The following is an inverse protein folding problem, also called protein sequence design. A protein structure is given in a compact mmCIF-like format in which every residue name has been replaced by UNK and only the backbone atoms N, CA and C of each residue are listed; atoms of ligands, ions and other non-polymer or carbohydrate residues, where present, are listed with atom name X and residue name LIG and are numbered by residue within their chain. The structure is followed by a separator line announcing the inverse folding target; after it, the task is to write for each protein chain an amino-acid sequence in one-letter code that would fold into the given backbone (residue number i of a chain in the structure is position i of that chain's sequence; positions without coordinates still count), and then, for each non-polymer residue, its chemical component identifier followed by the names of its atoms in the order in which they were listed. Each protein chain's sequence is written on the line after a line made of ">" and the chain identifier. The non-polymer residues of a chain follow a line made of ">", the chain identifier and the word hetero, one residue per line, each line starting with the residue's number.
data_IF_971536655422
#
_entry.id   IF_971536655422
#
_cell.length_a   1.000
_cell.length_b   1.000
_cell.length_c   1.000
_cell.angle_alpha   90.00
_cell.angle_beta   90.00
_cell.angle_gamma   90.00
#
_symmetry.space_group_name_H-M   'P 1'
#
loop_
_entity.id
_entity.type
_entity.pdbx_description
1 polymer ?
#
# COMPACT_ATOMS: atom_id res chain seq x y z
N UNK A 1 -24.13 -65.20 36.10
CA UNK A 1 -22.58 -64.73 36.24
C UNK A 1 -22.74 -63.60 35.73
N UNK A 2 -22.67 -62.35 35.75
CA UNK A 2 -22.32 -60.68 35.75
C UNK A 2 -23.13 -60.15 34.66
N UNK A 3 -23.93 -58.72 34.64
CA UNK A 3 -24.14 -58.01 34.52
C UNK A 3 -22.63 -56.64 34.59
N UNK A 4 -22.66 -55.81 33.90
CA UNK A 4 -22.29 -54.66 33.38
C UNK A 4 -20.87 -54.94 32.51
N UNK A 5 -20.38 -53.83 31.19
CA UNK A 5 -19.82 -52.46 31.59
C UNK A 5 -20.44 -51.19 31.32
N UNK A 6 -19.63 -49.94 31.62
CA UNK A 6 -19.95 -48.78 31.67
C UNK A 6 -19.53 -48.11 30.50
N UNK A 7 -20.00 -46.98 30.13
CA UNK A 7 -19.50 -45.79 29.83
C UNK A 7 -18.69 -45.03 30.98
N UNK A 8 -17.63 -45.45 30.75
CA UNK A 8 -16.59 -44.42 31.40
C UNK A 8 -16.64 -42.71 31.00
N UNK A 9 -17.09 -42.30 31.52
CA UNK A 9 -17.19 -41.06 31.75
C UNK A 9 -16.02 -40.58 32.84
N UNK A 10 -15.43 -39.74 32.54
CA UNK A 10 -14.04 -39.43 34.02
C UNK A 10 -14.09 -37.75 33.91
N UNK A 11 -14.78 -36.98 34.35
CA UNK A 11 -14.32 -35.48 34.93
C UNK A 11 -12.93 -36.07 35.66
N UNK A 12 -12.12 -34.79 35.41
CA UNK A 12 -10.90 -34.84 36.44
C UNK A 12 -11.26 -33.24 36.39
N UNK A 13 -11.34 -32.96 37.76
CA UNK A 13 -10.74 -30.73 37.86
C UNK A 13 -9.51 -31.44 38.57
N UNK A 14 -8.54 -30.50 37.60
CA UNK A 14 -6.82 -30.08 38.19
C UNK A 14 -7.51 -28.50 38.60
N UNK A 15 -6.67 -28.21 39.25
CA UNK A 15 -6.47 -27.21 39.93
C UNK A 15 -5.41 -26.14 39.53
N UNK A 16 -5.97 -24.71 39.61
CA UNK A 16 -5.02 -23.60 38.92
C UNK A 16 -3.97 -23.87 40.21
N UNK A 17 -2.78 -24.08 39.32
CA UNK A 17 -1.56 -23.78 39.83
C UNK A 17 -0.96 -22.43 39.13
N UNK A 18 0.18 -21.46 39.93
CA UNK A 18 0.42 -20.12 38.94
C UNK A 18 1.88 -21.00 39.04
N UNK A 19 2.29 -20.18 37.93
CA UNK A 19 3.82 -20.05 37.72
C UNK A 19 4.41 -20.80 36.39
N UNK A 20 5.05 -20.39 35.53
CA UNK A 20 6.29 -20.65 34.77
C UNK A 20 5.92 -20.76 33.11
N UNK A 21 5.81 -19.66 32.35
CA UNK A 21 6.32 -19.43 31.11
C UNK A 21 6.75 -20.87 30.64
N UNK A 22 6.29 -21.79 29.54
CA UNK A 22 7.04 -22.46 28.75
C UNK A 22 8.30 -22.05 28.16
N UNK A 23 9.64 -22.26 28.25
CA UNK A 23 10.70 -22.17 27.67
C UNK A 23 10.93 -22.38 26.04
N UNK A 24 9.95 -23.17 25.99
CA UNK A 24 9.22 -23.72 24.13
C UNK A 24 8.90 -22.59 22.92
N UNK A 25 8.58 -21.66 22.68
CA UNK A 25 8.33 -20.82 22.40
C UNK A 25 9.34 -19.98 21.62
N UNK A 26 10.22 -20.58 21.04
CA UNK A 26 10.81 -19.59 19.87
C UNK A 26 9.92 -18.64 19.20
N UNK A 27 9.75 -17.76 19.52
CA UNK A 27 9.89 -16.65 19.04
C UNK A 27 10.41 -16.95 17.30
N UNK A 28 10.01 -17.37 16.35
CA UNK A 28 10.66 -17.26 14.91
C UNK A 28 11.07 -15.95 14.69
N UNK A 29 12.33 -15.73 14.87
CA UNK A 29 13.36 -14.19 15.09
C UNK A 29 13.57 -14.45 13.10
N UNK A 30 12.62 -13.83 12.68
CA UNK A 30 13.12 -13.25 11.26
C UNK A 30 14.69 -14.00 11.27
N UNK A 31 15.59 -14.14 10.78
CA UNK A 31 17.56 -13.96 11.24
C UNK A 31 17.37 -13.04 10.49
N UNK A 32 18.10 -12.56 11.54
CA UNK A 32 19.35 -11.38 11.55
C UNK A 32 19.84 -10.48 10.24
N UNK A 33 20.12 -11.73 9.30
CA UNK A 33 20.83 -11.43 7.98
C UNK A 33 19.23 -10.96 6.75
N UNK A 34 18.26 -11.98 6.77
CA UNK A 34 16.79 -10.96 6.59
C UNK A 34 16.53 -9.53 6.74
N UNK A 35 16.35 -9.64 7.94
CA UNK A 35 16.64 -7.87 8.18
C UNK A 35 17.81 -7.31 7.79
N UNK A 36 18.89 -7.67 7.66
CA UNK A 36 20.04 -6.72 7.71
C UNK A 36 20.01 -6.82 5.74
N UNK A 37 19.12 -7.42 5.00
CA UNK A 37 19.13 -7.70 3.89
C UNK A 37 18.14 -6.53 3.13
N UNK A 38 17.17 -6.58 4.07
CA UNK A 38 15.64 -5.53 3.83
C UNK A 38 15.80 -3.82 4.00
N UNK A 39 17.44 -3.78 5.26
CA UNK A 39 17.52 -2.87 5.66
C UNK A 39 18.19 -1.78 4.42
N UNK A 40 19.90 -2.83 4.20
CA UNK A 40 20.55 -2.59 2.87
C UNK A 40 19.76 -2.42 1.73
N UNK A 41 18.76 -2.61 1.06
CA UNK A 41 18.12 -2.27 0.41
C UNK A 41 17.04 -1.14 0.16
N UNK A 42 16.63 -1.22 1.03
CA UNK A 42 15.75 -0.01 1.29
C UNK A 42 16.85 1.69 1.71
N UNK A 43 17.99 1.44 2.15
CA UNK A 43 18.90 2.30 2.28
C UNK A 43 19.57 2.48 1.18
N UNK A 44 19.46 1.78 -0.14
CA UNK A 44 20.06 1.82 -1.09
C UNK A 44 18.99 2.59 -2.37
N UNK A 45 18.31 2.55 -2.12
CA UNK A 45 16.71 3.11 -2.82
C UNK A 45 16.95 4.44 -3.15
N UNK A 46 16.60 4.79 -1.30
CA UNK A 46 16.51 6.70 -1.28
C UNK A 46 17.62 6.94 -1.36
N UNK A 47 19.17 6.17 -1.28
CA UNK A 47 19.98 7.17 -1.29
C UNK A 47 20.10 7.04 -3.11
N UNK A 48 19.34 6.53 -4.07
CA UNK A 48 19.55 6.99 -5.11
C UNK A 48 18.79 8.58 -5.75
N UNK A 49 17.84 8.22 -4.70
CA UNK A 49 16.17 9.54 -4.26
C UNK A 49 17.28 10.79 -4.34
N UNK A 50 18.61 10.05 -2.80
CA UNK A 50 18.81 11.45 -2.64
C UNK A 50 20.17 12.32 -3.07
N UNK A 51 21.06 11.33 -3.42
CA UNK A 51 22.14 11.75 -5.19
C UNK A 51 21.35 12.79 -5.68
N UNK A 52 19.85 12.64 -6.37
CA UNK A 52 19.49 13.66 -7.12
C UNK A 52 19.24 14.95 -6.54
N UNK A 53 18.82 15.30 -5.24
CA UNK A 53 18.48 16.18 -4.20
C UNK A 53 19.67 16.88 -3.86
N UNK A 54 20.63 16.32 -3.63
CA UNK A 54 21.80 16.27 -3.34
C UNK A 54 23.36 16.06 -4.18
N UNK A 55 23.33 17.12 -4.85
CA UNK A 55 24.37 16.26 -6.16
C UNK A 55 25.87 16.26 -5.92
N UNK A 56 26.78 15.36 -6.02
CA UNK A 56 28.00 15.58 -5.48
C UNK A 56 28.36 15.32 -3.93
N UNK A 57 27.05 15.59 -3.38
CA UNK A 57 27.47 15.26 -1.73
C UNK A 57 27.62 13.59 -1.23
N UNK A 58 26.88 12.53 -1.75
CA UNK A 58 27.17 11.32 -1.89
C UNK A 58 27.58 10.25 -2.56
N UNK A 59 29.10 9.68 -2.54
CA UNK A 59 29.64 9.17 -2.88
C UNK A 59 29.34 6.64 -3.32
N UNK A 60 28.51 6.70 -2.02
CA UNK A 60 28.11 5.74 -1.76
C UNK A 60 27.45 5.24 -0.47
N UNK A 61 26.40 5.20 -0.62
CA UNK A 61 25.99 4.62 0.83
C UNK A 61 25.84 3.02 0.57
N UNK A 62 26.82 2.03 1.31
CA UNK A 62 26.43 1.07 1.56
C UNK A 62 25.54 1.17 2.82
N UNK A 63 24.56 -0.02 2.31
CA UNK A 63 23.26 -0.15 3.30
C UNK A 63 23.74 -1.66 4.22
N UNK A 64 25.06 -1.78 4.49
CA UNK A 64 25.26 -2.00 5.58
C UNK A 64 26.44 -0.98 6.96
N UNK A 65 25.92 -0.39 6.88
CA UNK A 65 26.11 0.88 7.60
C UNK A 65 25.63 1.47 8.93
N UNK A 66 25.57 0.56 10.07
CA UNK A 66 25.98 1.10 11.49
C UNK A 66 27.48 0.44 11.86
N UNK A 67 27.78 -0.29 10.91
CA UNK A 67 29.09 -0.29 10.90
C UNK A 67 30.49 0.46 11.15
N UNK A 68 29.85 0.47 9.63
CA UNK A 68 30.97 1.54 9.01
C UNK A 68 31.14 3.02 9.45
N UNK A 69 29.91 3.06 10.43
CA UNK A 69 29.52 4.60 11.03
C UNK A 69 31.24 4.86 11.82
N UNK A 70 32.03 3.80 12.28
CA UNK A 70 33.07 3.72 13.55
C UNK A 70 34.47 4.38 12.78
N UNK A 71 34.68 4.25 11.37
CA UNK A 71 35.91 3.81 10.66
C UNK A 71 36.31 5.04 9.81
N UNK A 72 35.64 5.49 9.58
CA UNK A 72 35.64 6.67 8.16
C UNK A 72 35.50 8.17 8.81
N UNK A 73 36.20 9.19 8.43
CA UNK A 73 35.74 10.90 8.35
C UNK A 73 34.64 10.99 7.22
N UNK A 74 33.19 11.31 7.03
CA UNK A 74 32.43 11.21 6.18
C UNK A 74 31.54 12.29 6.89
N UNK A 75 31.88 13.27 6.03
CA UNK A 75 31.55 14.72 5.65
C UNK A 75 29.75 14.45 4.67
N UNK A 76 28.86 14.52 5.13
CA UNK A 76 27.53 14.73 4.61
C UNK A 76 26.86 13.44 4.65
N UNK A 77 26.41 12.76 5.73
CA UNK A 77 25.62 11.48 5.93
C UNK A 77 24.05 11.89 6.00
N UNK A 78 23.31 10.50 5.94
CA UNK A 78 21.67 10.45 5.71
C UNK A 78 21.14 9.56 6.80
N UNK A 79 20.40 10.15 7.82
CA UNK A 79 20.00 9.36 8.93
C UNK A 79 18.86 9.02 8.38
N UNK A 80 18.20 7.60 8.65
CA UNK A 80 16.56 7.34 8.22
C UNK A 80 15.88 6.75 9.30
N UNK A 81 14.69 7.45 9.46
CA UNK A 81 13.80 7.63 10.77
C UNK A 81 12.21 7.20 9.99
N UNK A 82 12.38 5.91 10.29
CA UNK A 82 11.00 5.40 9.50
C UNK A 82 9.80 6.00 11.16
N UNK A 83 8.69 6.60 10.13
CA UNK A 83 8.06 7.24 11.36
C UNK A 83 6.36 6.74 10.82
N UNK A 84 6.45 5.67 10.13
CA UNK A 84 5.11 5.13 9.47
C UNK A 84 3.80 4.60 10.78
N UNK A 85 4.71 3.87 11.43
CA UNK A 85 3.38 3.70 12.71
C UNK A 85 2.65 4.55 13.55
N UNK A 86 4.26 5.55 13.60
CA UNK A 86 3.93 6.71 14.81
C UNK A 86 3.57 7.76 13.80
N UNK A 87 2.63 7.65 12.77
CA UNK A 87 1.90 8.81 12.49
C UNK A 87 0.65 8.92 13.41
N UNK A 88 0.13 8.17 13.48
CA UNK A 88 -1.23 7.94 14.37
C UNK A 88 -1.05 8.16 15.93
N UNK A 89 0.47 7.65 16.21
CA UNK A 89 1.30 8.09 17.48
C UNK A 89 1.36 9.28 17.47
N UNK A 90 1.97 10.20 16.46
CA UNK A 90 2.51 11.59 17.02
C UNK A 90 1.79 12.38 16.78
N UNK A 91 0.48 11.91 16.01
CA UNK A 91 -0.68 12.93 15.90
C UNK A 91 -1.28 13.04 17.52
N UNK A 92 -1.72 11.58 18.32
CA UNK A 92 -2.13 11.00 19.47
C UNK A 92 -1.30 11.83 20.19
N UNK A 93 0.35 12.24 19.93
CA UNK A 93 1.12 12.41 20.87
C UNK A 93 1.40 13.88 20.82
N UNK A 94 1.08 14.68 19.74
CA UNK A 94 1.17 16.13 19.51
C UNK A 94 -0.10 16.16 20.01
N UNK A 95 -1.25 16.22 20.60
CA UNK A 95 -2.43 16.25 21.17
C UNK A 95 -2.37 16.39 22.59
N UNK A 96 -1.16 15.73 23.22
CA UNK A 96 -0.93 15.39 24.49
C UNK A 96 -0.06 16.31 24.86
N UNK A 97 0.00 17.83 25.51
CA UNK A 97 1.29 18.50 25.82
C UNK A 97 2.74 18.40 26.01
N UNK A 98 2.89 17.27 26.37
CA UNK A 98 4.48 16.84 26.58
C UNK A 98 5.37 15.44 25.42
N UNK A 99 4.53 15.14 24.66
CA UNK A 99 5.08 13.46 23.88
C UNK A 99 6.27 13.90 22.84
N UNK A 100 6.65 15.18 21.90
CA UNK A 100 7.67 15.29 21.05
C UNK A 100 8.81 14.35 21.50
N UNK A 101 9.34 13.73 22.78
CA UNK A 101 10.34 13.31 23.26
C UNK A 101 10.59 12.26 23.17
N UNK A 102 9.75 11.54 22.25
CA UNK A 102 9.95 9.74 21.89
C UNK A 102 10.53 10.12 20.55
N UNK A 103 10.06 10.60 19.59
CA UNK A 103 10.93 10.60 18.51
C UNK A 103 12.11 11.59 18.24
N UNK A 104 12.54 12.56 19.39
CA UNK A 104 13.35 12.95 19.05
C UNK A 104 14.61 12.28 20.15
N UNK A 105 14.16 11.03 20.88
CA UNK A 105 15.06 10.21 21.78
C UNK A 105 15.21 9.02 21.22
N UNK A 106 14.65 8.96 20.11
CA UNK A 106 14.80 8.18 18.72
C UNK A 106 16.07 7.94 18.20
N UNK A 107 16.11 9.73 17.93
CA UNK A 107 17.65 10.38 17.79
C UNK A 107 19.02 9.75 17.98
N UNK A 108 20.10 9.35 17.29
CA UNK A 108 21.19 8.87 18.25
C UNK A 108 21.58 10.56 18.46
N UNK A 109 22.42 10.77 20.11
CA UNK A 109 23.11 11.76 20.51
C UNK A 109 24.15 12.69 19.20
N UNK A 110 24.99 11.67 18.59
CA UNK A 110 26.19 12.04 17.50
C UNK A 110 25.14 12.34 16.33
N UNK A 111 23.97 11.90 16.14
CA UNK A 111 23.62 12.18 15.19
C UNK A 111 22.92 13.62 15.01
N UNK A 112 21.96 13.89 16.01
CA UNK A 112 22.04 15.89 16.56
C UNK A 112 22.99 16.16 16.28
N UNK A 113 23.90 16.22 16.94
CA UNK A 113 25.13 16.27 16.57
C UNK A 113 25.49 17.46 15.55
N UNK A 114 25.59 16.18 14.63
CA UNK A 114 25.75 16.29 12.94
C UNK A 114 24.71 16.72 12.45
N UNK A 115 23.72 17.05 12.62
CA UNK A 115 22.42 17.45 12.34
C UNK A 115 22.78 19.44 12.23
N UNK A 116 23.14 19.73 13.93
CA UNK A 116 23.35 21.21 14.41
C UNK A 116 24.68 21.59 13.62
N UNK A 117 25.79 20.48 13.24
CA UNK A 117 26.89 20.58 12.53
C UNK A 117 26.71 21.02 10.78
N UNK A 118 25.49 20.68 10.53
CA UNK A 118 25.10 21.06 8.98
C UNK A 118 25.11 19.41 8.22
N UNK A 119 26.40 18.72 9.32
CA UNK A 119 26.84 17.16 8.72
C UNK A 119 26.06 16.48 8.01
N UNK A 120 24.83 16.18 8.25
CA UNK A 120 24.21 15.41 8.59
C UNK A 120 22.11 15.81 7.63
N UNK A 121 21.58 15.07 7.25
CA UNK A 121 20.60 15.05 6.64
C UNK A 121 19.38 14.09 7.39
N UNK A 122 18.90 14.49 8.15
CA UNK A 122 17.38 13.87 8.70
C UNK A 122 16.30 13.16 7.60
N UNK A 123 16.08 12.09 7.42
CA UNK A 123 14.91 11.57 6.19
C UNK A 123 14.19 10.89 7.47
N UNK A 124 12.84 11.44 7.05
CA UNK A 124 11.51 10.90 7.70
C UNK A 124 10.90 10.34 6.96
N UNK A 125 11.21 9.09 7.25
CA UNK A 125 10.57 7.79 6.04
C UNK A 125 9.35 7.54 6.42
N UNK A 126 8.36 7.41 5.73
CA UNK A 126 7.07 6.77 5.82
C UNK A 126 6.44 6.18 4.29
N UNK A 127 7.56 5.21 3.65
CA UNK A 127 8.20 4.80 2.51
C UNK A 127 7.01 3.52 2.20
N UNK A 128 6.49 3.05 3.20
CA UNK A 128 5.18 1.97 2.77
C UNK A 128 4.06 2.40 2.91
N UNK A 129 3.67 3.63 3.49
CA UNK A 129 2.26 4.66 3.47
C UNK A 129 2.25 6.32 3.09
N UNK A 130 1.58 6.40 2.51
CA UNK A 130 1.60 8.03 1.68
C UNK A 130 0.12 8.56 2.86
N UNK A 131 0.52 8.67 3.84
CA UNK A 131 -1.02 9.58 4.89
C UNK A 131 -1.19 11.06 4.26
N UNK A 132 -2.28 11.46 4.32
CA UNK A 132 -2.95 12.89 4.63
C UNK A 132 -1.62 13.50 5.08
N UNK A 133 -2.07 14.79 4.72
CA UNK A 133 -1.24 16.20 5.41
C UNK A 133 -2.00 16.53 6.49
N UNK A 134 -1.73 16.78 7.80
CA UNK A 134 -2.49 17.40 8.50
C UNK A 134 -1.21 18.39 9.09
N UNK A 135 -2.34 19.91 9.87
CA UNK A 135 -1.76 20.91 10.91
C UNK A 135 -0.50 20.14 11.72
N UNK A 136 -1.59 19.39 12.70
CA UNK A 136 -0.90 19.14 13.94
C UNK A 136 0.96 18.72 13.98
N UNK A 137 0.89 17.87 12.72
CA UNK A 137 2.03 17.09 12.00
C UNK A 137 3.34 17.83 11.12
N UNK A 138 2.44 19.01 10.82
CA UNK A 138 3.45 20.06 9.94
C UNK A 138 4.11 20.65 11.31
N UNK A 139 3.39 21.03 12.01
CA UNK A 139 3.73 21.69 13.23
C UNK A 139 4.45 20.79 14.30
N UNK A 140 4.45 19.52 14.19
CA UNK A 140 5.59 18.32 15.12
C UNK A 140 7.01 18.26 14.12
N UNK A 141 7.03 18.29 13.28
CA UNK A 141 8.18 18.29 12.57
C UNK A 141 9.29 19.56 12.59
N UNK A 142 8.42 21.00 12.74
CA UNK A 142 9.16 21.76 13.00
C UNK A 142 9.61 21.66 14.26
N UNK A 143 8.98 21.87 15.46
CA UNK A 143 9.42 21.58 16.65
C UNK A 143 10.16 20.80 17.00
N UNK A 144 10.13 19.47 15.96
CA UNK A 144 11.47 18.96 16.36
C UNK A 144 13.01 19.04 15.43
N UNK A 145 12.71 19.81 14.53
CA UNK A 145 13.65 20.67 14.09
C UNK A 145 14.11 21.85 15.19
N UNK A 146 13.75 22.59 15.55
CA UNK A 146 13.53 23.28 16.78
C UNK A 146 14.66 22.70 17.92
N UNK A 147 13.73 21.37 18.48
CA UNK A 147 14.75 20.86 19.88
C UNK A 147 15.64 20.31 19.23
N UNK A 148 16.15 19.89 17.75
CA UNK A 148 16.96 19.42 17.11
C UNK A 148 18.59 20.68 17.48
N UNK A 149 18.03 21.68 17.02
CA UNK A 149 18.55 22.89 16.50
C UNK A 149 19.43 23.09 15.08
N UNK A 150 19.08 22.18 14.04
CA UNK A 150 19.14 21.91 12.72
C UNK A 150 18.41 22.58 12.01
N UNK A 151 19.06 23.21 10.64
CA UNK A 151 18.28 23.79 9.83
C UNK A 151 16.82 22.80 9.37
N UNK A 152 15.95 23.63 8.86
CA UNK A 152 14.55 23.05 8.17
C UNK A 152 15.26 22.36 6.44
N UNK A 153 15.95 22.79 6.02
CA UNK A 153 16.77 22.48 4.70
C UNK A 153 17.57 21.26 4.53
N UNK A 154 17.80 20.56 6.34
CA UNK A 154 18.56 19.17 6.27
C UNK A 154 17.36 18.26 6.68
N UNK A 155 16.26 18.48 6.39
CA UNK A 155 15.14 17.97 7.10
C UNK A 155 14.49 17.33 5.49
N UNK A 156 14.49 15.80 5.29
CA UNK A 156 13.59 15.53 4.09
C UNK A 156 12.39 14.36 4.81
N UNK A 157 11.02 14.64 4.10
CA UNK A 157 10.03 13.98 4.40
C UNK A 157 9.81 12.96 2.87
N UNK A 158 9.99 11.74 3.47
CA UNK A 158 9.94 10.39 2.31
C UNK A 158 8.68 9.83 2.24
N UNK A 159 7.66 10.27 1.44
CA UNK A 159 6.24 9.72 1.14
C UNK A 159 5.90 9.66 0.05
N UNK A 160 4.96 8.59 0.10
CA UNK A 160 4.02 8.16 -1.47
C UNK A 160 3.15 9.31 -1.84
N UNK A 161 2.53 9.95 -0.81
CA UNK A 161 1.78 10.87 -1.00
C UNK A 161 2.64 12.41 -1.82
N UNK A 162 1.98 12.17 -3.05
CA UNK A 162 2.21 13.34 -4.17
C UNK A 162 1.41 14.20 -4.27
N UNK A 163 0.59 14.71 -3.25
CA UNK A 163 -0.18 15.84 -2.59
C UNK A 163 0.47 16.76 -1.76
N UNK A 164 1.19 15.95 -1.16
CA UNK A 164 1.55 16.25 0.60
C UNK A 164 2.35 17.55 0.50
N UNK A 165 3.12 17.95 -0.34
CA UNK A 165 4.33 18.87 -0.68
C UNK A 165 3.66 20.58 -0.87
N UNK A 166 2.09 20.10 -1.38
CA UNK A 166 1.60 21.29 -2.00
C UNK A 166 0.51 21.53 -0.65
N UNK A 167 0.28 20.67 0.08
CA UNK A 167 -0.93 20.38 1.03
C UNK A 167 0.33 21.58 2.20
N UNK A 168 1.22 21.08 2.60
CA UNK A 168 2.32 21.37 3.41
C UNK A 168 2.52 22.81 3.57
N UNK A 169 2.96 23.00 1.65
CA UNK A 169 3.27 24.84 1.39
C UNK A 169 2.39 25.62 1.53
N UNK A 170 0.88 25.06 1.31
CA UNK A 170 -0.51 25.46 1.49
C UNK A 170 -0.22 26.55 3.09
N UNK A 171 -0.04 25.24 3.94
CA UNK A 171 0.00 25.20 5.39
C UNK A 171 1.00 25.63 5.68
N UNK A 172 2.25 26.39 5.32
CA UNK A 172 3.45 26.99 5.66
C UNK A 172 3.12 28.17 5.73
N UNK A 173 2.24 28.41 4.47
CA UNK A 173 1.87 30.32 3.37
C UNK A 173 0.75 30.69 4.71
N UNK A 174 0.05 29.91 5.46
CA UNK A 174 -0.91 30.63 6.28
C UNK A 174 -0.44 30.70 7.76
N UNK A 175 0.83 29.85 8.23
CA UNK A 175 1.32 29.84 9.21
C UNK A 175 2.31 30.83 9.36
N UNK A 176 2.62 31.83 8.14
CA UNK A 176 3.81 32.49 8.31
C UNK A 176 5.32 31.52 8.32
N UNK A 177 5.82 30.35 7.60
CA UNK A 177 6.87 29.85 7.45
C UNK A 177 7.65 30.19 6.48
N UNK A 178 8.63 30.63 5.68
CA UNK A 178 9.45 31.41 5.06
C UNK A 178 10.12 29.78 4.11
N UNK A 179 10.14 30.26 3.25
CA UNK A 179 10.40 29.26 2.03
C UNK A 179 11.48 28.92 2.71
N UNK A 180 12.83 29.41 3.19
CA UNK A 180 14.14 29.05 3.38
C UNK A 180 14.16 28.27 4.88
N UNK A 181 13.17 28.13 5.61
CA UNK A 181 12.84 27.56 6.73
C UNK A 181 11.57 26.44 6.69
N UNK A 182 11.54 25.76 5.20
CA UNK A 182 10.90 24.70 4.90
C UNK A 182 11.57 23.14 4.45
N UNK A 183 10.94 22.49 4.80
CA UNK A 183 11.65 21.17 4.84
C UNK A 183 11.39 20.49 2.93
N UNK A 184 12.06 19.71 3.09
CA UNK A 184 12.11 18.98 1.57
C UNK A 184 11.36 17.84 1.55
N UNK A 185 10.89 17.30 0.39
CA UNK A 185 9.55 16.11 -0.09
C UNK A 185 10.68 15.14 -0.97
N UNK A 186 10.34 13.75 -0.71
CA UNK A 186 10.94 12.91 -1.96
C UNK A 186 9.43 11.88 -2.01
N UNK A 187 9.59 11.97 -2.99
CA UNK A 187 8.19 10.89 -3.36
C UNK A 187 8.90 9.51 -3.91
N UNK A 188 8.49 8.52 -3.13
CA UNK A 188 8.66 7.54 -2.90
C UNK A 188 8.40 6.09 -3.94
N UNK A 189 7.43 6.68 -4.34
CA UNK A 189 6.79 5.23 -5.37
C UNK A 189 7.58 4.43 -6.45
N UNK A 190 8.66 4.73 -6.55
CA UNK A 190 9.86 4.40 -7.67
C UNK A 190 9.98 2.87 -6.54
N UNK A 191 10.34 3.34 -5.02
CA UNK A 191 10.52 2.61 -4.25
C UNK A 191 9.39 0.93 -3.97
N UNK A 192 8.45 1.64 -4.09
CA UNK A 192 7.11 0.40 -4.33
C UNK A 192 7.14 -0.43 -5.71
N UNK A 193 7.31 0.30 -7.20
CA UNK A 193 7.61 -0.22 -8.28
C UNK A 193 8.61 -1.27 -7.99
N UNK A 194 9.75 -0.77 -7.69
CA UNK A 194 11.35 -1.50 -7.47
C UNK A 194 10.81 -2.99 -6.58
N UNK A 195 10.10 -2.47 -5.53
CA UNK A 195 9.14 -3.82 -4.09
C UNK A 195 8.82 -5.11 -5.48
N UNK A 196 7.47 -4.21 -6.16
CA UNK A 196 6.65 -5.02 -6.63
C UNK A 196 7.33 -6.43 -7.94
N UNK A 197 8.22 -5.37 -8.91
CA UNK A 197 8.97 -6.42 -9.85
C UNK A 197 10.07 -7.52 -9.17
N UNK A 198 10.33 -7.08 -7.56
CA UNK A 198 11.35 -8.10 -7.54
C UNK A 198 10.90 -9.39 -6.90
N UNK A 199 10.01 -8.94 -6.50
CA UNK A 199 8.73 -9.82 -5.86
C UNK A 199 8.52 -11.01 -6.73
N UNK A 200 7.87 -10.58 -8.39
CA UNK A 200 7.50 -10.75 -9.82
C UNK A 200 8.85 -11.74 -10.57
N UNK A 201 9.89 -11.29 -10.18
CA UNK A 201 11.05 -11.84 -10.22
C UNK A 201 11.05 -12.99 -9.60
N UNK A 202 11.38 -13.06 -8.67
CA UNK A 202 11.91 -14.11 -7.69
C UNK A 202 11.10 -15.35 -7.73
N UNK A 203 9.90 -14.86 -7.76
CA UNK A 203 8.57 -16.25 -8.30
C UNK A 203 8.56 -16.34 -9.70
N UNK A 204 9.36 -16.06 -10.63
CA UNK A 204 8.98 -16.46 -12.07
C UNK A 204 7.44 -15.78 -12.93
N UNK A 205 6.97 -15.11 -11.89
CA UNK A 205 5.75 -14.11 -12.09
C UNK A 205 5.62 -12.97 -13.39
N UNK A 206 6.99 -13.21 -14.00
CA UNK A 206 7.13 -12.13 -15.54
C UNK A 206 6.54 -12.90 -16.74
N UNK A 207 5.66 -11.88 -17.11
CA UNK A 207 4.92 -12.34 -18.37
C UNK A 207 5.59 -12.04 -19.73
N UNK A 208 6.16 -13.45 -20.31
CA UNK A 208 6.44 -13.25 -21.65
C UNK A 208 5.47 -12.48 -22.77
N UNK A 209 5.45 -11.23 -23.22
CA UNK A 209 4.58 -10.43 -24.06
C UNK A 209 4.08 -10.63 -25.31
N UNK A 210 4.72 -12.26 -25.84
CA UNK A 210 4.40 -12.59 -27.31
C UNK A 210 2.66 -12.32 -27.87
N UNK A 211 2.20 -11.63 -28.08
CA UNK A 211 0.66 -11.51 -28.15
C UNK A 211 0.03 -12.66 -28.60
N UNK A 212 0.63 -13.39 -29.59
CA UNK A 212 -0.35 -15.14 -29.26
C UNK A 212 -0.52 -15.29 -28.28
N UNK A 213 0.17 -15.51 -27.29
CA UNK A 213 -0.09 -16.25 -25.91
C UNK A 213 -0.87 -15.64 -24.91
N UNK A 214 -1.40 -14.39 -25.28
CA UNK A 214 -1.98 -13.14 -23.96
C UNK A 214 -3.32 -12.94 -25.11
N UNK A 215 -3.36 -13.11 -25.75
CA UNK A 215 -4.99 -12.77 -26.89
C UNK A 215 -5.45 -13.90 -27.54
N UNK A 216 -5.08 -15.07 -27.22
CA UNK A 216 -4.93 -16.52 -27.63
C UNK A 216 -6.74 -16.74 -27.36
N UNK A 217 -7.26 -16.94 -26.45
CA UNK A 217 -8.16 -17.35 -25.64
C UNK A 217 -9.23 -16.39 -24.81
N UNK A 218 -10.64 -16.81 -24.59
CA UNK A 218 -11.81 -15.91 -24.13
C UNK A 218 -11.22 -16.29 -22.77
N UNK A 219 -11.91 -15.29 -21.87
CA UNK A 219 -11.25 -15.85 -20.36
C UNK A 219 -12.61 -16.28 -19.76
N UNK A 220 -12.16 -16.60 -18.97
CA UNK A 220 -13.81 -17.19 -17.91
C UNK A 220 -14.49 -16.57 -17.52
N UNK A 221 -13.79 -15.20 -16.95
CA UNK A 221 -14.09 -13.84 -15.83
C UNK A 221 -14.31 -12.80 -16.50
N UNK A 222 -15.44 -12.05 -15.86
CA UNK A 222 -15.14 -10.75 -16.56
C UNK A 222 -14.09 -9.50 -15.92
N UNK A 223 -13.99 -9.76 -14.34
CA UNK A 223 -13.18 -9.07 -13.77
C UNK A 223 -12.90 -9.61 -12.69
N UNK A 224 -11.43 -9.29 -11.96
CA UNK A 224 -11.02 -9.35 -10.83
C UNK A 224 -10.86 -8.17 -10.02
N UNK A 225 -11.23 -8.51 -8.64
CA UNK A 225 -11.10 -7.35 -7.42
C UNK A 225 -10.60 -7.98 -6.31
N UNK A 226 -9.25 -7.88 -6.17
CA UNK A 226 -8.22 -8.54 -4.91
C UNK A 226 -8.36 -7.32 -3.71
N UNK A 227 -9.05 -7.80 -2.57
CA UNK A 227 -8.94 -6.97 -1.49
C UNK A 227 -8.36 -7.93 -0.54
N UNK A 228 -7.63 -7.15 0.46
CA UNK A 228 -6.93 -8.00 1.89
C UNK A 228 -8.20 -7.29 2.96
N UNK A 229 -8.28 -6.41 3.27
CA UNK A 229 -8.58 -5.60 4.14
C UNK A 229 -10.17 -5.25 4.63
N UNK A 230 -10.98 -5.30 4.93
CA UNK A 230 -12.30 -4.68 4.46
C UNK A 230 -12.11 -3.00 4.90
N UNK A 231 -12.50 -2.47 4.20
CA UNK A 231 -12.79 -1.31 4.17
C UNK A 231 -14.07 -0.76 3.54
N UNK A 232 -14.78 0.78 4.07
CA UNK A 232 -16.20 1.17 3.97
C UNK A 232 -16.43 0.87 2.37
N UNK A 233 -15.64 1.49 1.44
CA UNK A 233 -15.93 1.68 -0.30
C UNK A 233 -15.61 0.06 -0.66
N UNK A 234 -15.27 -1.04 -0.11
CA UNK A 234 -14.93 -2.14 -0.82
C UNK A 234 -15.86 -2.99 -0.30
N UNK A 235 -16.75 -2.55 1.10
CA UNK A 235 -17.98 -3.09 1.57
C UNK A 235 -19.56 -2.58 0.49
N UNK A 236 -19.14 -2.03 0.40
CA UNK A 236 -20.51 -0.79 0.00
C UNK A 236 -20.12 -1.35 -1.73
N UNK A 237 -19.04 -1.25 -2.49
CA UNK A 237 -18.86 -2.35 -3.63
C UNK A 237 -19.18 -3.40 -3.99
N UNK A 238 -18.91 -4.21 -2.83
CA UNK A 238 -19.38 -5.70 -2.94
C UNK A 238 -20.97 -5.76 -2.62
N UNK A 239 -21.74 -4.76 -1.34
CA UNK A 239 -23.05 -4.98 -1.64
C UNK A 239 -24.07 -4.68 -2.79
N UNK A 240 -23.29 -3.57 -3.31
CA UNK A 240 -23.88 -3.08 -4.88
C UNK A 240 -23.63 -4.21 -6.29
N UNK A 241 -22.60 -4.78 -5.98
CA UNK A 241 -22.33 -6.28 -7.08
C UNK A 241 -23.19 -7.02 -6.67
N UNK A 242 -23.55 -7.39 -5.42
CA UNK A 242 -24.92 -8.94 -4.84
C UNK A 242 -25.64 -8.42 -5.38
N UNK A 243 -26.32 -7.44 -5.22
CA UNK A 243 -27.44 -6.51 -5.35
C UNK A 243 -27.79 -6.49 -6.70
N UNK A 244 -26.56 -6.28 -7.72
CA UNK A 244 -27.07 -6.88 -9.32
C UNK A 244 -26.27 -7.92 -10.00
N UNK A 245 -26.52 -8.70 -9.04
CA UNK A 245 -26.32 -10.08 -9.61
C UNK A 245 -25.13 -10.09 -9.90
N UNK A 246 -23.78 -9.20 -9.72
CA UNK A 246 -22.51 -8.83 -10.79
C UNK A 246 -21.09 -9.98 -10.40
N UNK A 247 -21.42 -10.48 -8.99
CA UNK A 247 -20.46 -10.99 -8.44
C UNK A 247 -20.20 -12.74 -8.82
N UNK A 248 -21.10 -13.58 -9.18
CA UNK A 248 -20.69 -14.16 -10.02
C UNK A 248 -20.37 -14.09 -11.01
N UNK A 249 -20.04 -12.93 -12.24
CA UNK A 249 -19.48 -12.83 -13.26
C UNK A 249 -17.89 -12.36 -13.19
N UNK A 250 -16.90 -12.40 -11.57
CA UNK A 250 -15.94 -11.85 -11.48
C UNK A 250 -15.35 -12.82 -9.91
N UNK A 251 -13.90 -12.27 -9.35
CA UNK A 251 -13.40 -12.86 -8.66
C UNK A 251 -13.47 -11.60 -7.77
N UNK A 252 -13.45 -12.06 -6.39
CA UNK A 252 -13.63 -10.68 -5.21
C UNK A 252 -13.03 -11.29 -4.31
N UNK A 253 -11.96 -11.15 -3.42
CA UNK A 253 -11.67 -11.17 -2.31
C UNK A 253 -11.45 -10.26 -1.13
N UNK A 254 -11.46 -11.34 0.18
CA UNK A 254 -11.17 -10.65 1.72
C UNK A 254 -10.48 -11.93 2.48
N UNK A 255 -9.23 -11.51 3.05
CA UNK A 255 -8.55 -11.99 3.87
C UNK A 255 -8.90 -12.17 5.54
N UNK A 256 -10.34 -11.53 5.89
CA UNK A 256 -10.52 -11.77 6.83
C UNK A 256 -12.19 -12.17 6.63
N UNK A 257 -13.00 -13.24 7.67
CA UNK A 257 -14.10 -13.34 7.65
C UNK A 257 -14.44 -11.98 8.21
N UNK A 258 -15.41 -11.35 6.99
CA UNK A 258 -16.42 -10.06 7.78
C UNK A 258 -17.15 -10.74 9.26
N UNK A 259 -16.83 -10.10 10.34
CA UNK A 259 -17.82 -10.38 11.75
C UNK A 259 -17.83 -9.23 12.02
N UNK A 260 -18.45 -8.99 13.40
CA UNK A 260 -18.50 -8.36 13.57
C UNK A 260 -17.62 -6.71 14.53
N UNK A 261 -16.34 -7.11 14.61
CA UNK A 261 -15.03 -6.88 15.17
C UNK A 261 -14.20 -6.50 13.92
N UNK A 262 -14.67 -6.13 13.03
CA UNK A 262 -14.26 -5.15 12.14
C UNK A 262 -15.31 -3.86 12.09
N UNK A 263 -16.22 -4.10 12.46
CA UNK A 263 -16.87 -2.92 12.47
C UNK A 263 -16.43 -1.62 13.53
N UNK A 264 -15.91 -1.34 13.62
CA UNK A 264 -14.98 -0.16 14.53
C UNK A 264 -16.40 0.78 14.01
N UNK A 265 -16.29 2.20 15.41
CA UNK A 265 -17.40 3.08 15.09
C UNK A 265 -16.57 4.21 14.18
N UNK A 266 -15.84 4.01 14.15
CA UNK A 266 -14.75 4.80 12.65
C UNK A 266 -15.22 4.66 11.45
N UNK A 267 -15.21 3.15 11.30
CA UNK A 267 -15.93 1.82 10.20
C UNK A 267 -16.95 2.44 9.45
N UNK A 268 -18.03 2.23 10.87
CA UNK A 268 -19.41 2.73 10.85
C UNK A 268 -19.59 4.54 10.04
N UNK A 269 -19.06 5.17 10.66
CA UNK A 269 -19.20 6.32 9.83
C UNK A 269 -18.53 6.87 8.76
N UNK A 270 -17.13 5.79 8.11
CA UNK A 270 -16.90 5.94 6.72
C UNK A 270 -17.84 5.35 5.91
N UNK A 271 -18.59 4.13 6.49
CA UNK A 271 -19.91 3.86 5.89
C UNK A 271 -21.11 4.40 5.71
N UNK A 272 -20.86 5.67 6.34
CA UNK A 272 -22.41 6.51 6.89
C UNK A 272 -22.24 7.41 5.36
N UNK A 273 -20.83 7.78 4.81
CA UNK A 273 -20.48 8.55 3.35
C UNK A 273 -21.37 7.61 2.48
N UNK A 274 -21.23 6.39 2.06
CA UNK A 274 -21.78 5.93 1.02
C UNK A 274 -23.18 5.17 1.00
N UNK A 275 -23.83 5.15 2.18
CA UNK A 275 -25.23 4.65 2.01
C UNK A 275 -25.68 5.77 2.54
N UNK A 276 -26.97 5.86 1.39
CA UNK A 276 -28.18 7.15 1.79
C UNK A 276 -29.29 6.63 3.10
N UNK A 277 -28.53 7.39 4.15
CA UNK A 277 -29.64 6.81 5.26
C UNK A 277 -30.87 6.79 5.38
N UNK A 278 -31.44 6.82 5.78
CA UNK A 278 -32.88 6.89 6.11
C UNK A 278 -32.82 6.97 7.73
N UNK A 279 -33.51 8.14 8.20
CA UNK A 279 -33.03 8.44 9.58
C UNK A 279 -33.11 7.28 10.78
N UNK A 280 -33.69 6.30 9.99
CA UNK A 280 -33.96 5.43 11.26
C UNK A 280 -33.05 3.88 11.36
N UNK A 281 -32.29 3.37 10.00
CA UNK A 281 -31.64 2.49 9.66
C UNK A 281 -30.48 2.62 11.11
N UNK A 282 -30.44 1.36 12.02
CA UNK A 282 -29.09 1.35 12.59
C UNK A 282 -28.01 0.87 11.69
N UNK A 283 -26.68 0.83 12.33
CA UNK A 283 -25.25 0.49 11.95
C UNK A 283 -25.42 -0.88 11.92
N UNK A 284 -26.12 -1.33 13.18
CA UNK A 284 -25.66 -2.95 13.40
C UNK A 284 -27.13 -3.51 12.74
N UNK A 285 -28.19 -3.14 11.77
CA UNK A 285 -28.78 -3.48 10.74
C UNK A 285 -28.02 -3.32 9.28
N UNK A 286 -27.51 -2.75 9.53
CA UNK A 286 -26.61 -3.07 8.02
C UNK A 286 -25.53 -3.40 8.12
N UNK A 287 -25.03 -4.19 9.31
CA UNK A 287 -23.70 -4.95 9.14
C UNK A 287 -25.04 -6.46 9.55
N UNK A 288 -25.64 -6.63 10.22
CA UNK A 288 -26.36 -7.75 9.94
C UNK A 288 -27.28 -7.75 8.28
N UNK A 289 -27.64 -7.23 7.48
CA UNK A 289 -27.79 -7.42 5.88
C UNK A 289 -26.45 -7.76 5.37
N UNK A 290 -25.13 -6.58 5.38
CA UNK A 290 -23.95 -7.14 5.14
C UNK A 290 -23.87 -8.50 5.70
N UNK A 291 -23.20 -9.03 7.00
CA UNK A 291 -23.47 -10.01 7.40
C UNK A 291 -24.14 -11.62 6.60
N UNK A 292 -25.49 -11.34 6.39
CA UNK A 292 -26.02 -12.28 5.61
C UNK A 292 -26.01 -12.46 4.35
N UNK A 293 -25.56 -11.32 3.80
CA UNK A 293 -25.15 -10.98 1.96
C UNK A 293 -23.62 -11.94 1.81
N UNK A 294 -23.24 -11.24 3.01
CA UNK A 294 -21.65 -11.58 2.43
C UNK A 294 -20.82 -13.24 3.13
N UNK A 295 -21.96 -14.01 3.07
CA UNK A 295 -21.06 -15.22 2.68
C UNK A 295 -20.54 -15.86 1.62
N UNK A 296 -19.78 -15.25 1.20
CA UNK A 296 -18.90 -15.45 -0.18
C UNK A 296 -17.29 -15.94 -0.04
N UNK A 297 -17.13 -16.87 0.10
CA UNK A 297 -15.99 -17.27 0.28
C UNK A 297 -15.30 -17.00 -0.92
N UNK A 298 -13.92 -16.68 -1.41
CA UNK A 298 -13.18 -17.19 -2.10
C UNK A 298 -12.94 -17.90 -2.13
N UNK A 299 -12.77 -19.22 -2.84
CA UNK A 299 -11.66 -20.77 -2.39
C UNK A 299 -10.61 -20.17 -3.11
N UNK A 300 -9.36 -19.25 -2.52
CA UNK A 300 -8.19 -19.12 -2.61
C UNK A 300 -7.37 -20.84 -2.27
N UNK A 301 -6.54 -21.16 -3.44
CA UNK A 301 -5.88 -22.56 -3.26
C UNK A 301 -5.14 -21.96 -2.00
N UNK A 302 -5.28 -22.96 -0.73
CA UNK A 302 -4.03 -22.89 0.34
C UNK A 302 -3.86 -21.89 1.08
N UNK A 303 -3.99 -21.76 1.89
CA UNK A 303 -3.54 -20.52 3.16
C UNK A 303 -2.48 -21.05 3.66
N UNK A 304 -1.15 -22.12 3.41
CA UNK A 304 -0.37 -22.50 3.65
C UNK A 304 1.43 -21.62 3.10
N UNK A 305 1.00 -20.75 2.37
CA UNK A 305 1.96 -19.76 1.96
C UNK A 305 1.76 -17.90 2.80
N UNK A 306 1.13 -18.62 3.67
CA UNK A 306 0.68 -16.88 4.47
C UNK A 306 1.84 -16.93 5.59
N UNK A 307 2.55 -15.57 5.74
CA UNK A 307 3.51 -15.43 6.59
C UNK A 307 3.01 -15.42 8.21
N UNK A 308 3.70 -16.03 9.31
CA UNK A 308 3.30 -15.83 10.45
C UNK A 308 2.23 -14.47 10.91
N UNK A 309 1.73 -13.71 10.43
CA UNK A 309 0.83 -12.88 10.68
C UNK A 309 -0.82 -13.04 9.86
N UNK A 310 -0.56 -14.27 9.23
CA UNK A 310 -2.04 -14.52 8.29
C UNK A 310 -1.68 -13.07 7.07
N UNK A 311 -0.58 -12.93 6.25
CA UNK A 311 -0.80 -12.05 5.78
C UNK A 311 -0.34 -13.17 4.24
N UNK A 312 -0.96 -13.15 3.06
CA UNK A 312 -0.30 -13.39 2.10
C UNK A 312 0.88 -12.61 1.24
N UNK A 313 1.66 -12.92 0.50
CA UNK A 313 2.97 -11.99 -0.09
C UNK A 313 2.12 -10.76 -0.98
N UNK A 314 1.77 -9.39 -0.20
CA UNK A 314 0.83 -8.64 -0.42
C UNK A 314 1.65 -8.21 -1.87
N UNK A 315 2.73 -8.11 -2.27
CA UNK A 315 3.30 -8.06 -3.76
C UNK A 315 3.45 -9.13 -5.11
N UNK A 316 3.05 -10.28 -4.35
CA UNK A 316 2.67 -11.49 -5.80
C UNK A 316 1.72 -10.93 -6.80
N UNK A 317 2.01 -11.30 -7.70
CA UNK A 317 1.07 -11.51 -8.68
C UNK A 317 0.37 -12.70 -9.28
N UNK A 318 -0.56 -12.92 -8.53
CA UNK A 318 -1.29 -14.45 -9.25
C UNK A 318 -2.10 -14.74 -10.65
N UNK A 319 -0.67 -15.00 -11.51
CA UNK A 319 -0.67 -14.93 -12.91
C UNK A 319 -2.03 -15.57 -13.53
N UNK A 320 -2.72 -16.76 -12.85
CA UNK A 320 -3.66 -17.19 -13.56
C UNK A 320 -4.99 -16.02 -13.36
N UNK A 321 -4.79 -15.46 -12.26
CA UNK A 321 -6.09 -14.65 -11.48
C UNK A 321 -6.05 -13.89 -13.11
N UNK A 322 -4.91 -13.16 -13.29
CA UNK A 322 -5.04 -12.20 -14.49
C UNK A 322 -5.71 -12.80 -15.85
N UNK A 323 -4.78 -13.92 -16.07
CA UNK A 323 -4.92 -14.64 -17.38
C UNK A 323 -6.39 -14.99 -17.32
N UNK A 324 -6.83 -15.33 -16.23
CA UNK A 324 -8.62 -15.88 -16.56
C UNK A 324 -10.01 -14.43 -16.11
N UNK A 325 -9.06 -13.33 -16.42
CA UNK A 325 -10.24 -11.87 -16.38
C UNK A 325 -9.95 -11.06 -17.19
N UNK A 326 -10.83 -10.26 -17.41
CA UNK A 326 -10.74 -9.21 -18.94
C UNK A 326 -10.10 -7.35 -17.84
N UNK A 327 -10.47 -7.36 -17.02
CA UNK A 327 -10.21 -6.43 -15.68
C UNK A 327 -10.37 -6.08 -14.96
N UNK A 328 -9.37 -5.55 -14.27
CA UNK A 328 -9.11 -5.46 -12.90
C UNK A 328 -10.09 -4.16 -12.12
N UNK A 329 -10.72 -4.79 -10.86
CA UNK A 329 -11.48 -3.69 -10.28
C UNK A 329 -10.41 -3.26 -8.90
N UNK A 330 -9.63 -2.04 -8.89
CA UNK A 330 -8.72 -1.54 -7.85
C UNK A 330 -8.86 -1.06 -6.97
N UNK A 331 -9.37 -1.74 -5.94
CA UNK A 331 -9.71 -0.60 -4.61
C UNK A 331 -8.37 -0.42 -3.75
N UNK A 332 -8.21 1.15 -3.75
CA UNK A 332 -7.23 1.59 -3.04
C UNK A 332 -7.24 1.54 -2.19
N UNK A 333 -5.89 1.54 -1.13
CA UNK A 333 -6.70 1.55 0.57
C UNK A 333 -7.85 2.84 1.08
N UNK A 334 -7.30 3.90 0.31
CA UNK A 334 -8.01 4.97 0.72
C UNK A 334 -9.30 5.19 -0.46
N UNK A 335 -10.09 5.72 -0.07
CA UNK A 335 -11.09 6.71 -0.90
C UNK A 335 -11.39 7.84 0.05
N UNK A 336 -10.93 8.91 -0.36
CA UNK A 336 -11.21 10.53 0.34
C UNK A 336 -12.10 11.16 -0.40
N UNK A 337 -12.64 11.72 0.36
CA UNK A 337 -13.66 13.04 -0.42
C UNK A 337 -12.60 14.00 -0.85
N UNK A 338 -11.62 14.46 -0.66
CA UNK A 338 -10.76 15.26 -1.28
C UNK A 338 -9.25 14.68 -1.67
N UNK A 339 -8.58 15.18 -2.85
CA UNK A 339 -7.09 14.49 -3.06
C UNK A 339 -5.99 14.50 -2.12
N UNK A 340 -6.79 13.75 -0.79
CA UNK A 340 -5.36 13.61 -0.41
C UNK A 340 -5.79 12.68 0.85
N UNK A 341 -4.85 11.67 0.72
CA UNK A 341 -3.27 11.37 -0.25
C UNK A 341 -3.84 11.29 -1.38
N UNK A 342 -3.36 11.65 -2.22
CA UNK A 342 -2.85 11.46 -3.32
C UNK A 342 -1.68 10.64 -3.54
N UNK A 343 -1.91 9.29 -4.02
CA UNK A 343 -1.30 7.67 -4.06
C UNK A 343 -2.05 6.45 -4.80
N UNK A 344 -1.47 5.56 -5.47
CA UNK A 344 -1.56 4.31 -5.65
C UNK A 344 -0.73 3.05 -5.03
N UNK A 345 -1.21 2.00 -4.79
CA UNK A 345 -0.29 1.19 -3.73
C UNK A 345 0.20 -0.05 -5.17
N UNK A 346 0.27 -0.47 -4.47
CA UNK A 346 0.83 -2.40 -5.15
C UNK A 346 -0.31 -2.80 -6.48
N UNK A 347 -1.87 -2.29 -5.50
CA UNK A 347 -2.98 -3.24 -6.53
C UNK A 347 -2.69 -2.53 -7.84
N UNK A 348 -2.52 -1.27 -7.92
CA UNK A 348 -2.38 -0.32 -9.23
C UNK A 348 -1.58 -0.90 -10.13
N UNK A 349 -0.21 -1.45 -9.32
CA UNK A 349 1.09 -1.82 -9.80
C UNK A 349 1.10 -2.80 -10.31
N UNK A 350 0.02 -4.10 -9.91
CA UNK A 350 0.20 -5.51 -10.01
C UNK A 350 -0.47 -5.41 -11.60
N UNK A 351 -2.00 -4.48 -11.36
CA UNK A 351 -2.46 -4.69 -12.56
C UNK A 351 -1.76 -4.04 -14.02
N UNK A 352 -1.17 -2.82 -14.04
CA UNK A 352 0.04 -2.46 -14.92
C UNK A 352 0.96 -3.59 -15.07
N UNK A 353 1.24 -4.17 -14.11
CA UNK A 353 2.26 -5.76 -14.42
C UNK A 353 1.46 -6.89 -15.17
N UNK A 354 0.11 -6.82 -14.50
CA UNK A 354 -0.65 -8.39 -15.18
C UNK A 354 -1.09 -7.90 -16.14
N UNK A 355 -0.89 -6.93 -17.29
CA UNK A 355 -1.57 -6.95 -18.56
C UNK A 355 -3.00 -6.75 -18.66
N UNK A 356 -3.61 -5.72 -17.56
CA UNK A 356 -4.98 -5.71 -17.09
C UNK A 356 -5.56 -4.49 -17.57
N UNK A 357 -6.57 -3.75 -18.61
CA UNK A 357 -7.25 -2.54 -17.94
C UNK A 357 -7.97 -2.51 -16.85
N UNK A 358 -7.97 -1.01 -16.06
CA UNK A 358 -8.59 -1.14 -14.54
C UNK A 358 -9.10 0.13 -14.96
N UNK A 359 -10.37 0.08 -13.40
CA UNK A 359 -10.93 0.64 -12.67
C UNK A 359 -10.32 1.16 -11.39
N UNK A 360 -10.23 2.47 -10.92
CA UNK A 360 -9.61 2.77 -9.61
C UNK A 360 -10.75 3.40 -8.78
N UNK A 361 -11.15 2.55 -7.98
CA UNK A 361 -12.16 3.24 -6.31
C UNK A 361 -10.52 3.37 -5.29
N UNK A 362 -9.90 5.28 -6.03
CA UNK A 362 -9.18 5.59 -5.09
C UNK A 362 -9.46 7.22 -4.69
N UNK A 363 -8.20 7.75 -4.90
CA UNK A 363 -8.07 9.46 -4.56
C UNK A 363 -8.36 9.95 -5.54
N UNK A 364 -9.12 10.99 -6.07
CA UNK A 364 -9.08 12.20 -7.04
C UNK A 364 -7.83 12.28 -8.17
N UNK A 365 -8.16 12.31 -8.76
CA UNK A 365 -6.81 12.50 -9.98
C UNK A 365 -5.72 11.70 -9.99
N UNK A 366 -5.84 9.99 -9.65
CA UNK A 366 -5.04 9.12 -9.60
C UNK A 366 -4.60 8.41 -11.19
N UNK A 367 -5.52 8.96 -11.68
CA UNK A 367 -5.10 8.65 -13.39
C UNK A 367 -4.53 9.43 -13.84
N UNK A 368 -4.62 10.63 -13.51
CA UNK A 368 -3.96 11.81 -13.78
C UNK A 368 -2.18 11.97 -13.37
N UNK A 369 -2.91 10.96 -12.12
CA UNK A 369 -0.94 11.18 -11.75
C UNK A 369 -0.06 9.84 -12.34
N UNK A 370 -0.95 8.64 -12.70
CA UNK A 370 -0.30 7.88 -13.61
C UNK A 370 0.10 8.45 -14.54
N UNK A 371 -0.71 9.21 -15.33
CA UNK A 371 -0.41 9.97 -17.19
C UNK A 371 1.03 10.50 -16.94
N UNK A 372 0.85 11.60 -15.55
CA UNK A 372 2.14 12.24 -15.53
C UNK A 372 3.43 11.52 -15.00
N UNK A 373 3.04 10.20 -14.54
CA UNK A 373 4.42 9.51 -14.45
C UNK A 373 4.98 8.44 -15.84
N UNK A 374 3.99 8.64 -16.95
CA UNK A 374 4.17 8.40 -18.43
C UNK A 374 3.13 6.90 -18.44
N UNK A 375 2.55 6.58 -17.76
CA UNK A 375 1.92 5.04 -18.11
C UNK A 375 0.40 5.61 -18.58
N UNK A 376 -0.01 4.87 -19.38
CA UNK A 376 -1.14 5.06 -20.09
C UNK A 376 -2.39 4.41 -19.60
N UNK A 377 -3.30 5.29 -19.51
CA UNK A 377 -4.61 5.17 -18.94
C UNK A 377 -5.57 4.21 -20.26
N UNK A 378 -7.08 4.15 -19.95
CA UNK A 378 -7.69 3.40 -20.80
C UNK A 378 -9.07 4.21 -20.87
N UNK A 379 -8.83 5.94 -21.27
CA UNK A 379 -9.68 7.05 -21.83
C UNK A 379 -9.80 6.34 -23.61
N UNK A 380 -11.49 6.00 -23.77
CA UNK A 380 -11.88 5.70 -25.17
C UNK A 380 -12.40 4.32 -25.29
N UNK A 381 -11.62 3.27 -23.75
CA UNK A 381 -12.36 2.27 -23.90
C UNK A 381 -13.42 2.00 -22.82
N UNK A 382 -13.41 3.09 -21.74
CA UNK A 382 -14.19 3.50 -20.90
C UNK A 382 -14.40 5.06 -20.24
N UNK A 383 -15.17 5.46 -19.53
CA UNK A 383 -15.27 6.80 -19.10
C UNK A 383 -14.56 6.98 -17.96
N UNK A 384 -13.58 7.46 -17.80
CA UNK A 384 -12.45 8.03 -16.68
C UNK A 384 -12.99 8.96 -16.18
N UNK A 385 -14.00 9.74 -16.35
CA UNK A 385 -14.63 11.35 -15.63
C UNK A 385 -14.42 11.38 -14.41
N UNK A 386 -15.03 9.62 -13.43
CA UNK A 386 -14.74 9.79 -12.54
C UNK A 386 -13.31 9.79 -12.08
N UNK A 387 -12.07 10.16 -11.92
CA UNK A 387 -10.83 11.02 -11.66
C UNK A 387 -10.88 12.17 -11.39
N UNK A 388 -11.80 12.88 -11.79
CA UNK A 388 -12.00 14.64 -11.30
C UNK A 388 -12.99 14.81 -10.10
N UNK A 389 -13.54 13.73 -10.04
CA UNK A 389 -14.69 13.81 -8.96
C UNK A 389 -14.41 13.69 -7.76
N UNK A 390 -14.63 15.13 -6.46
CA UNK A 390 -14.03 14.71 -5.24
C UNK A 390 -15.24 14.05 -4.60
N UNK A 391 -16.33 14.35 -4.81
CA UNK A 391 -17.34 13.58 -4.26
C UNK A 391 -17.32 12.15 -4.26
N UNK A 392 -17.25 11.73 -2.69
CA UNK A 392 -17.12 10.24 -3.10
C UNK A 392 -18.67 9.64 -2.82
N UNK A 393 -19.36 9.78 -2.86
CA UNK A 393 -20.57 9.33 -3.52
C UNK A 393 -21.01 9.05 -4.89
N UNK A 394 -20.81 10.86 -5.60
CA UNK A 394 -21.33 10.72 -6.96
C UNK A 394 -19.76 10.21 -7.96
N UNK A 395 -17.89 9.82 -7.15
CA UNK A 395 -17.36 9.59 -7.82
C UNK A 395 -17.87 7.90 -8.15
N UNK A 396 -18.11 7.17 -6.55
CA UNK A 396 -18.44 5.69 -6.85
C UNK A 396 -19.38 5.20 -7.51
N UNK A 397 -20.55 6.14 -7.71
CA UNK A 397 -21.51 5.71 -8.89
C UNK A 397 -21.23 6.07 -10.62
N UNK A 398 -20.35 7.13 -10.38
CA UNK A 398 -20.11 6.85 -11.79
C UNK A 398 -18.84 5.96 -12.03
N UNK A 399 -18.36 4.73 -11.31
CA UNK A 399 -16.86 3.76 -10.94
C UNK A 399 -18.14 2.87 -11.39
N UNK A 400 -19.09 2.62 -10.92
CA UNK A 400 -20.26 1.38 -10.56
C UNK A 400 -20.63 1.25 -11.78
N UNK A 401 -21.38 2.64 -12.74
CA UNK A 401 -21.81 2.49 -13.65
C UNK A 401 -20.42 1.69 -14.57
N UNK A 402 -19.70 2.13 -14.70
CA UNK A 402 -18.76 1.26 -15.59
C UNK A 402 -18.27 0.14 -15.64
N UNK A 403 -18.59 -0.44 -13.93
CA UNK A 403 -18.44 -1.77 -13.39
C UNK A 403 -19.87 -2.61 -14.53
N UNK A 404 -21.27 -1.85 -14.09
CA UNK A 404 -22.33 -2.06 -15.12
C UNK A 404 -22.59 -2.32 -16.66
N UNK A 405 -21.81 -1.52 -16.88
CA UNK A 405 -21.61 -1.34 -18.19
C UNK A 405 -20.60 -2.30 -19.28
N UNK A 406 -19.54 -2.08 -18.73
CA UNK A 406 -18.04 -3.49 -18.82
C UNK A 406 -19.22 -5.26 -18.81
N UNK A 407 -19.61 -4.82 -17.21
CA UNK A 407 -20.62 -6.36 -17.51
C UNK A 407 -21.82 -6.55 -18.13
N UNK A 408 -22.29 -5.64 -18.80
CA UNK A 408 -23.36 -5.80 -19.67
C UNK A 408 -22.42 -6.49 -21.12
N UNK A 409 -21.69 -6.62 -21.25
CA UNK A 409 -20.57 -7.11 -22.66
C UNK A 409 -20.61 -8.18 -22.65
N UNK A 410 -21.07 -9.24 -23.87
CA UNK A 410 -20.70 -10.57 -23.89
C UNK A 410 -19.44 -10.80 -24.13
N UNK A 411 -18.83 -12.29 -23.43
CA UNK A 411 -17.44 -12.26 -23.63
C UNK A 411 -16.96 -11.96 -25.01
N UNK A 412 -17.22 -12.06 -25.97
CA UNK A 412 -16.36 -11.59 -27.39
C UNK A 412 -16.23 -10.41 -27.05
N UNK A 413 -17.24 -9.35 -26.89
CA UNK A 413 -17.24 -7.85 -27.06
C UNK A 413 -15.91 -7.38 -25.77
N UNK A 414 -16.06 -8.31 -24.88
CA UNK A 414 -14.97 -8.04 -23.57
C UNK A 414 -13.46 -8.12 -24.03
N UNK A 415 -13.75 -9.41 -25.37
CA UNK A 415 -12.18 -9.86 -25.45
C UNK A 415 -12.07 -9.08 -26.80
N UNK A 416 -12.82 -8.57 -27.60
CA UNK A 416 -12.46 -7.62 -28.18
C UNK A 416 -12.12 -6.41 -27.74
N UNK A 417 -12.21 -5.99 -26.64
CA UNK A 417 -12.28 -4.50 -25.75
C UNK A 417 -10.87 -4.81 -25.59
N UNK A 418 -10.09 -6.13 -24.72
CA UNK A 418 -9.47 -6.63 -24.20
C UNK A 418 -8.48 -6.21 -25.33
N UNK A 419 -8.35 -6.94 -26.32
CA UNK A 419 -7.50 -7.21 -27.72
C UNK A 419 -7.29 -5.60 -28.00
N UNK A 420 -7.97 -4.57 -27.95
CA UNK A 420 -8.03 -3.10 -28.66
C UNK A 420 -7.07 -2.65 -27.88
N UNK A 421 -7.16 -2.98 -26.37
CA UNK A 421 -6.37 -2.34 -25.42
C UNK A 421 -4.85 -2.79 -25.39
N UNK A 422 -4.39 -3.37 -26.04
CA UNK A 422 -3.10 -4.67 -25.73
C UNK A 422 -1.88 -3.50 -26.09
N UNK A 423 -1.85 -3.01 -26.72
CA UNK A 423 -0.97 -1.97 -27.15
C UNK A 423 -0.59 -0.98 -25.73
N UNK A 424 -1.61 -0.44 -25.67
CA UNK A 424 -1.31 0.34 -23.85
C UNK A 424 -1.66 -0.47 -22.53
N UNK A 425 -1.28 -1.51 -22.66
CA UNK A 425 -0.81 -2.63 -21.75
C UNK A 425 0.56 -3.40 -21.64
N UNK A 426 0.99 -3.17 -22.93
CA UNK A 426 2.67 -3.35 -23.53
C UNK A 426 3.47 -2.14 -23.20
N UNK A 427 2.37 -0.37 -23.34
CA UNK A 427 3.33 -0.22 -23.20
C UNK A 427 3.37 0.12 -21.53
N UNK A 428 2.35 0.09 -20.80
CA UNK A 428 2.43 0.58 -19.34
C UNK A 428 3.46 -1.08 -19.35
N UNK A 429 3.42 -2.12 -19.12
CA UNK A 429 4.56 -3.34 -19.06
C UNK A 429 6.14 -2.70 -19.00
N UNK A 430 6.06 -2.01 -20.33
CA UNK A 430 7.88 -1.76 -20.65
C UNK A 430 8.15 -0.80 -20.34
N UNK A 431 7.41 -0.02 -19.69
CA UNK A 431 7.69 1.70 -19.82
C UNK A 431 8.15 1.52 -17.77
N UNK A 432 7.19 -0.42 -17.19
CA UNK A 432 7.85 -0.34 -15.64
C UNK A 432 8.86 -0.67 -16.00
N UNK A 433 9.16 -1.26 -16.53
CA UNK A 433 10.58 -2.04 -16.90
C UNK A 433 11.98 -0.97 -16.85
N UNK A 434 11.50 0.03 -18.05
CA UNK A 434 12.67 0.94 -18.28
C UNK A 434 13.19 2.26 -17.37
N UNK A 435 11.94 1.98 -16.17
CA UNK A 435 12.00 3.52 -15.28
C UNK A 435 12.65 2.72 -14.00
N UNK A 436 13.44 1.30 -14.42
CA UNK A 436 14.20 1.07 -13.49
C UNK A 436 15.63 2.09 -13.52
N UNK A 437 16.36 2.08 -11.99
CA UNK A 437 17.25 2.70 -12.07
C UNK A 437 18.55 1.62 -12.50
N UNK A 438 19.58 2.15 -13.37
CA UNK A 438 20.77 0.76 -13.79
C UNK A 438 21.15 -0.04 -13.25
N UNK A 439 21.63 0.12 -12.14
CA UNK A 439 22.05 -0.93 -11.15
C UNK A 439 21.09 -1.73 -10.85
N UNK A 440 19.39 -1.61 -10.51
CA UNK A 440 18.81 -2.14 -10.35
C UNK A 440 18.50 -3.15 -11.95
N UNK A 441 18.69 -2.75 -12.76
CA UNK A 441 18.09 -3.55 -13.83
C UNK A 441 19.71 -4.30 -14.02
N UNK A 442 21.03 -3.74 -13.98
CA UNK A 442 21.75 -4.94 -13.84
C UNK A 442 22.25 -5.98 -12.96
N UNK A 443 21.37 -5.60 -11.31
CA UNK A 443 21.17 -6.90 -10.82
C UNK A 443 20.39 -7.83 -11.00
N UNK A 444 18.92 -7.21 -11.18
CA UNK A 444 17.63 -7.83 -11.93
C UNK A 444 18.08 -9.13 -13.36
N UNK A 445 18.73 -8.04 -14.18
CA UNK A 445 19.17 -8.93 -15.32
C UNK A 445 19.87 -10.29 -15.16
N UNK A 446 20.97 -9.67 -14.04
CA UNK A 446 21.38 -11.05 -13.57
C UNK A 446 21.37 -11.88 -13.32
N UNK A 447 20.54 -11.64 -12.22
CA UNK A 447 19.69 -12.52 -11.66
C UNK A 447 18.53 -13.44 -12.33
N UNK A 448 18.21 -13.22 -13.09
CA UNK A 448 16.79 -13.35 -14.15
C UNK A 448 17.87 -14.55 -15.22
N UNK A 449 19.31 -13.85 -15.45
CA UNK A 449 19.68 -14.57 -16.92
C UNK A 449 20.64 -15.94 -16.52
N UNK A 450 20.78 -16.28 -14.29
CA UNK A 450 21.06 -16.99 -13.81
C UNK A 450 20.15 -18.21 -13.74
N UNK A 451 18.95 -17.57 -13.76
CA UNK A 451 17.40 -18.43 -13.35
C UNK A 451 17.10 -19.31 -14.91
N UNK A 452 17.71 -19.24 -16.00
CA UNK A 452 17.20 -20.02 -16.98
C UNK A 452 18.70 -20.28 -17.68
#
# INVERSE_FOLDING_TARGET
>A
MKPNEMIATSKRIVRWGSSLVDPRIQLIEEPRQQRKRRYKYRCSQLTWILQKFFPGKFSRVDGSIIDAFFKKKWQNCAYFLNVSAPQKQMLDEYCKENEIMTVYERIPERIKFLLREGECILVLEVANEGYAFSNPYGAAIHQLIDKIGCESGQVVYATQNHSYEEKYSNWCDRTNISKEHRIKFVITHVSLLLMVIRYSLAKKQIWDISESKILGEERPKKWLCLNNVPRAHRCFLLYNLIEKDLLREGDFSFNHKLNSNIFTPHFADELKVFFPFQNDETIDEIISQLDRKLLIYLDLPDRSLLNSEGRGDVFQIEKELYQNSYFSIITESDFPKERDPLRFTEKTLKSLLGLHPFLIFGSPGTLKLLQNLGFMTFDGFFDESYDSVDDPNQRFNLLFKQIESLSSLGTKELHELYSRSFEILVHNYNHFFQNMPDWCRKHILTDFCQSF
#
